data_IF_586523256078
#
_entry.id   IF_586523256078
#
_cell.length_a   1.000
_cell.length_b   1.000
_cell.length_c   1.000
_cell.angle_alpha   90.00
_cell.angle_beta   90.00
_cell.angle_gamma   90.00
#
_symmetry.space_group_name_H-M   'P 1'
#
loop_
_entity.id
_entity.type
_entity.pdbx_description
1 polymer ?
#
# COMPACT_ATOMS: atom_id res chain seq x y z
N UNK A 1 -16.09 13.87 -34.94
CA UNK A 1 -14.70 12.54 -34.89
C UNK A 1 -13.81 13.92 -35.04
N UNK A 2 -12.54 13.75 -34.01
CA UNK A 2 -11.88 13.02 -32.92
C UNK A 2 -11.73 13.52 -32.16
N UNK A 3 -12.33 13.03 -31.12
CA UNK A 3 -11.61 13.12 -29.17
C UNK A 3 -10.71 12.37 -29.06
N UNK A 4 -9.46 11.57 -29.35
CA UNK A 4 -8.70 10.62 -29.59
C UNK A 4 -7.86 11.15 -27.70
N UNK A 5 -9.02 10.83 -26.63
CA UNK A 5 -8.65 10.59 -25.36
C UNK A 5 -6.80 10.33 -25.09
N UNK A 6 -6.21 11.55 -24.62
CA UNK A 6 -4.89 11.30 -24.46
C UNK A 6 -4.53 10.23 -23.45
N UNK A 7 -4.56 9.05 -23.78
CA UNK A 7 -4.43 7.93 -23.17
C UNK A 7 -2.81 8.20 -22.19
N UNK A 8 -3.07 7.98 -21.09
CA UNK A 8 -1.82 7.83 -20.37
C UNK A 8 -1.28 6.69 -19.92
N UNK A 9 -0.02 7.05 -20.93
CA UNK A 9 1.22 5.84 -20.98
C UNK A 9 1.84 5.95 -19.51
N UNK A 10 1.76 4.76 -18.66
CA UNK A 10 2.84 4.55 -17.79
C UNK A 10 3.92 3.95 -18.23
N UNK A 11 5.47 4.88 -18.04
CA UNK A 11 6.93 4.03 -18.40
C UNK A 11 7.36 3.52 -17.19
N UNK A 12 7.47 2.30 -17.38
CA UNK A 12 8.40 1.50 -16.46
C UNK A 12 9.62 2.28 -15.65
N UNK A 13 10.20 3.08 -16.58
CA UNK A 13 11.25 3.76 -15.83
C UNK A 13 11.14 5.13 -14.99
N UNK A 14 9.54 5.57 -14.99
CA UNK A 14 9.32 6.21 -13.63
C UNK A 14 8.85 5.10 -12.95
N UNK A 15 8.25 4.35 -12.96
CA UNK A 15 7.97 3.07 -12.12
C UNK A 15 8.83 3.34 -10.99
N UNK A 16 10.47 2.46 -11.71
CA UNK A 16 11.44 2.49 -10.60
C UNK A 16 12.33 3.56 -10.24
N UNK A 17 12.30 4.53 -10.93
CA UNK A 17 12.68 6.10 -10.11
C UNK A 17 11.97 6.27 -8.93
N UNK A 18 10.18 6.08 -9.23
CA UNK A 18 9.38 6.41 -7.97
C UNK A 18 10.03 5.13 -6.68
N UNK A 19 10.09 4.28 -6.95
CA UNK A 19 10.26 2.93 -6.51
C UNK A 19 11.70 3.35 -5.62
N UNK A 20 12.73 3.57 -6.33
CA UNK A 20 14.12 3.96 -5.61
C UNK A 20 14.00 5.59 -4.63
N UNK A 21 13.12 6.63 -5.20
CA UNK A 21 12.90 7.81 -4.30
C UNK A 21 12.38 7.30 -2.96
N UNK A 22 11.46 6.03 -2.70
CA UNK A 22 10.79 6.28 -1.74
C UNK A 22 11.16 5.05 -0.93
N UNK A 23 12.31 4.15 -1.63
CA UNK A 23 13.31 3.58 -0.33
C UNK A 23 14.30 4.28 0.36
N UNK A 24 14.99 4.77 -0.68
CA UNK A 24 15.81 6.52 0.04
C UNK A 24 15.77 7.21 0.85
N UNK A 25 14.38 7.60 1.11
CA UNK A 25 14.04 8.35 2.13
C UNK A 25 13.01 7.86 2.98
N UNK A 26 13.69 8.33 4.10
CA UNK A 26 12.82 7.03 5.28
C UNK A 26 11.68 7.49 5.61
N UNK A 27 11.68 8.97 5.53
CA UNK A 27 10.03 9.24 5.62
C UNK A 27 9.23 9.51 4.73
N UNK A 28 9.18 9.35 3.32
CA UNK A 28 8.68 8.17 2.51
C UNK A 28 8.19 7.08 2.48
N UNK A 29 9.49 6.41 2.84
CA UNK A 29 8.89 4.74 3.08
C UNK A 29 7.83 4.74 4.54
N UNK A 30 8.04 5.45 5.56
CA UNK A 30 7.36 4.95 6.43
C UNK A 30 6.11 5.84 6.25
N UNK A 31 5.90 6.70 5.59
CA UNK A 31 4.50 7.17 4.96
C UNK A 31 3.93 6.39 4.69
N UNK A 32 4.60 5.94 3.50
CA UNK A 32 3.76 4.18 2.57
C UNK A 32 3.39 3.33 3.52
N UNK A 33 3.96 3.13 4.45
CA UNK A 33 3.51 1.78 5.44
C UNK A 33 2.41 2.11 6.27
N UNK A 34 2.43 3.65 6.68
CA UNK A 34 1.32 4.40 7.42
C UNK A 34 0.02 4.25 6.32
N UNK A 35 0.48 4.62 5.57
CA UNK A 35 -1.16 4.31 4.22
C UNK A 35 -1.35 2.70 3.58
N UNK A 36 -0.59 2.12 3.75
CA UNK A 36 -0.66 0.58 3.75
C UNK A 36 -1.48 -0.17 4.78
N UNK A 37 -1.28 0.59 6.02
CA UNK A 37 -1.98 0.05 6.98
C UNK A 37 -3.36 0.50 7.70
N UNK A 38 -3.41 1.60 6.81
CA UNK A 38 -5.07 2.50 6.67
C UNK A 38 -5.79 1.17 5.61
N UNK A 39 -5.20 0.72 4.11
CA UNK A 39 -5.79 -0.49 3.61
C UNK A 39 -5.92 -1.63 4.49
N UNK A 40 -5.34 -1.92 4.82
CA UNK A 40 -5.04 -2.71 6.14
C UNK A 40 -6.72 -3.16 7.20
N UNK A 41 -6.22 -2.49 7.93
CA UNK A 41 -7.58 -2.08 8.89
C UNK A 41 -8.74 -2.04 8.62
N UNK A 42 -8.56 -1.43 7.44
CA UNK A 42 -10.15 -0.83 6.51
C UNK A 42 -10.70 -2.86 6.13
N UNK A 43 -9.81 -3.13 5.90
CA UNK A 43 -9.89 -4.87 5.21
C UNK A 43 -10.45 -4.86 3.85
N UNK A 44 -8.91 -3.99 3.18
CA UNK A 44 -8.75 -3.90 1.59
C UNK A 44 -8.73 -5.39 1.22
N UNK A 45 -7.42 -6.22 1.93
CA UNK A 45 -6.96 -7.39 1.70
C UNK A 45 -7.65 -8.81 1.71
N UNK A 46 -8.72 -8.33 2.26
CA UNK A 46 -9.92 -9.95 2.17
C UNK A 46 -10.61 -9.63 1.11
N UNK A 47 -10.73 -8.43 0.09
CA UNK A 47 -11.30 -8.83 -0.98
C UNK A 47 -10.35 -8.93 -2.38
N UNK A 48 -10.59 -9.48 -3.47
CA UNK A 48 -10.16 -9.99 -4.62
C UNK A 48 -9.40 -9.05 -4.84
N UNK A 49 -8.17 -9.65 -5.60
CA UNK A 49 -6.96 -8.62 -6.38
C UNK A 49 -6.05 -8.10 -5.46
N UNK A 50 -7.11 -7.14 -4.30
CA UNK A 50 -6.51 -5.95 -3.68
C UNK A 50 -4.62 -5.85 -3.68
N UNK A 51 -4.49 -7.31 -2.91
CA UNK A 51 -3.09 -7.94 -2.53
C UNK A 51 -1.57 -8.01 -3.67
N UNK A 52 -2.45 -7.56 -5.04
CA UNK A 52 -1.69 -7.78 -6.23
C UNK A 52 -1.18 -6.89 -6.64
N UNK A 53 -1.49 -5.42 -6.08
CA UNK A 53 -1.21 -4.06 -6.33
C UNK A 53 0.37 -3.77 -6.32
N UNK A 54 0.80 -3.17 -7.10
CA UNK A 54 2.22 -2.92 -7.25
C UNK A 54 2.16 -1.26 -7.37
N UNK A 55 2.97 -0.86 -6.61
CA UNK A 55 3.19 0.89 -6.44
C UNK A 55 3.76 1.52 -7.89
N UNK A 56 3.25 2.24 -8.36
CA UNK A 56 3.23 3.11 -9.56
C UNK A 56 3.69 4.06 -9.52
N UNK A 57 3.16 5.24 -8.50
CA UNK A 57 3.22 6.55 -8.29
C UNK A 57 2.83 6.63 -6.54
N UNK A 58 4.09 7.70 -5.87
CA UNK A 58 3.74 8.28 -4.20
C UNK A 58 4.81 7.43 -3.56
N UNK A 59 4.80 7.51 -2.06
CA UNK A 59 3.37 8.43 -1.54
C UNK A 59 3.96 10.18 -2.28
N UNK A 60 2.67 10.83 -2.36
CA UNK A 60 2.74 12.09 -2.91
C UNK A 60 2.03 12.52 -1.89
N UNK A 61 3.11 13.57 -0.94
CA UNK A 61 2.45 13.70 0.18
C UNK A 61 2.49 15.56 0.34
N UNK A 62 1.15 15.83 0.26
CA UNK A 62 0.43 17.61 0.68
C UNK A 62 0.84 17.88 2.17
N UNK A 63 0.21 18.75 2.09
CA UNK A 63 -0.49 19.54 3.16
C UNK A 63 -1.11 18.55 4.44
N UNK A 64 -2.22 17.68 3.72
CA UNK A 64 -3.40 17.41 3.74
C UNK A 64 -4.06 15.66 3.58
N UNK A 65 -3.47 15.53 2.59
CA UNK A 65 -3.50 14.30 1.86
C UNK A 65 -1.97 13.61 1.58
N UNK A 66 -2.29 12.12 1.28
CA UNK A 66 -1.67 11.51 0.98
C UNK A 66 -2.30 10.70 -0.63
N UNK A 67 -1.61 11.04 -1.27
CA UNK A 67 -1.77 10.20 -2.48
C UNK A 67 -1.08 9.16 -2.74
N UNK A 68 -1.21 7.49 -3.12
CA UNK A 68 -0.95 6.47 -3.88
C UNK A 68 -1.55 5.93 -5.09
N UNK A 69 -1.21 5.72 -6.46
CA UNK A 69 -1.36 4.76 -7.45
C UNK A 69 -0.76 3.68 -7.75
N UNK A 70 -1.41 2.81 -7.69
CA UNK A 70 -1.42 1.08 -7.61
C UNK A 70 -1.73 0.61 -9.24
N UNK A 71 -0.82 -0.17 -9.87
CA UNK A 71 -1.04 -0.47 -10.77
C UNK A 71 -2.18 -1.91 -10.64
N UNK A 72 -2.69 -2.81 -11.49
CA UNK A 72 -2.93 -4.27 -11.74
C UNK A 72 -3.13 -4.35 -12.95
N UNK A 73 -2.95 -6.09 -13.34
CA UNK A 73 -3.42 -6.67 -14.34
C UNK A 73 -4.79 -6.08 -15.00
N UNK A 74 -5.01 -6.11 -16.20
CA UNK A 74 -5.88 -5.88 -16.76
C UNK A 74 -7.01 -7.45 -16.52
N UNK A 75 -6.91 -8.46 -16.06
CA UNK A 75 -7.86 -9.41 -15.74
C UNK A 75 -7.31 -9.20 -14.10
N UNK A 76 -6.49 -9.10 -13.38
CA UNK A 76 -7.05 -9.07 -12.27
C UNK A 76 -7.44 -7.63 -11.39
N UNK A 77 -8.54 -7.07 -12.07
CA UNK A 77 -9.22 -5.76 -11.64
C UNK A 77 -9.38 -6.32 -10.14
N UNK A 78 -9.19 -4.81 -9.35
CA UNK A 78 -9.25 -4.94 -7.57
C UNK A 78 -11.01 -5.02 -7.34
N UNK A 79 -11.59 -5.45 -6.56
CA UNK A 79 -12.84 -5.07 -6.20
C UNK A 79 -12.98 -3.79 -5.93
N UNK A 80 -14.01 -2.92 -6.37
CA UNK A 80 -14.46 -2.38 -6.01
C UNK A 80 -15.46 -1.98 -5.21
N UNK A 81 -15.80 -3.13 -4.53
CA UNK A 81 -16.29 -3.24 -2.93
C UNK A 81 -15.60 -2.55 -1.75
N UNK A 82 -14.38 -3.24 -2.24
CA UNK A 82 -13.49 -2.40 -0.42
C UNK A 82 -13.05 -0.81 -0.89
N UNK A 83 -13.40 -0.26 -1.55
CA UNK A 83 -12.62 1.12 -1.36
C UNK A 83 -14.09 1.65 -0.70
N UNK A 84 -15.14 1.74 -1.01
CA UNK A 84 -16.50 1.70 -0.10
C UNK A 84 -16.50 2.28 1.16
N UNK A 85 -16.07 1.44 1.90
CA UNK A 85 -15.73 1.59 3.35
C UNK A 85 -14.55 3.06 3.29
N UNK A 86 -13.68 3.31 2.79
CA UNK A 86 -12.50 4.79 2.82
C UNK A 86 -13.72 6.15 2.52
N UNK A 87 -14.30 5.63 1.52
CA UNK A 87 -15.39 6.71 0.80
C UNK A 87 -16.08 7.44 1.42
N UNK A 88 -16.53 6.60 2.73
CA UNK A 88 -17.13 7.57 3.75
C UNK A 88 -16.26 8.17 4.91
N UNK A 89 -15.43 8.23 4.84
CA UNK A 89 -14.24 8.71 5.78
C UNK A 89 -13.04 9.33 5.12
N UNK A 90 -13.70 10.33 3.89
CA UNK A 90 -13.59 11.15 2.58
C UNK A 90 -11.99 10.70 1.89
N UNK A 91 -11.58 10.09 1.73
CA UNK A 91 -10.85 9.28 0.69
C UNK A 91 -11.00 9.17 -0.12
N UNK A 92 -10.56 9.51 -1.57
CA UNK A 92 -11.26 9.40 -3.13
C UNK A 92 -10.61 8.35 -3.62
N UNK A 93 -11.56 7.57 -4.21
CA UNK A 93 -10.61 6.93 -4.90
C UNK A 93 -10.89 6.69 -6.71
N UNK A 94 -9.69 6.37 -7.48
CA UNK A 94 -10.31 7.17 -8.64
C UNK A 94 -9.68 5.51 -10.19
N UNK A 95 -10.16 4.90 -10.65
CA UNK A 95 -10.24 3.75 -11.41
C UNK A 95 -9.96 4.23 -12.57
N UNK A 96 -8.76 3.95 -13.26
CA UNK A 96 -8.35 3.78 -14.59
C UNK A 96 -7.61 3.06 -15.45
N UNK A 97 -8.13 2.56 -16.88
CA UNK A 97 -7.49 2.10 -17.54
C UNK A 97 -6.50 2.67 -18.35
N UNK A 98 -5.20 1.95 -18.22
CA UNK A 98 -4.02 2.37 -18.86
C UNK A 98 -2.76 1.60 -19.94
N UNK A 99 -2.04 1.72 -20.51
CA UNK A 99 -1.33 1.33 -21.13
C UNK A 99 0.13 1.22 -19.82
N UNK A 100 0.86 -0.02 -19.33
CA UNK A 100 2.56 -0.03 -19.27
C UNK A 100 3.22 -0.03 -20.54
N UNK A 101 4.00 0.63 -20.81
CA UNK A 101 5.11 0.75 -21.46
C UNK A 101 6.36 0.13 -21.10
N UNK A 102 7.54 -0.97 -21.64
CA UNK A 102 8.13 -1.98 -21.33
C UNK A 102 8.69 -2.21 -22.05
N UNK A 103 10.31 -2.40 -21.91
CA UNK A 103 11.37 -2.68 -22.75
C UNK A 103 10.93 -4.33 -23.25
N UNK A 104 11.35 -4.54 -24.27
CA UNK A 104 11.07 -6.24 -24.61
C UNK A 104 12.57 -6.92 -23.84
N UNK A 105 12.73 -8.21 -22.97
CA UNK A 105 13.72 -9.00 -22.73
C UNK A 105 14.20 -9.30 -24.31
N UNK A 106 15.31 -8.80 -24.66
CA UNK A 106 16.39 -9.12 -25.46
C UNK A 106 16.50 -10.47 -25.36
N UNK A 107 16.01 -11.41 -26.47
CA UNK A 107 16.73 -13.07 -26.87
C UNK A 107 17.05 -13.17 -28.36
N UNK A 108 16.99 -11.72 -29.40
CA UNK A 108 17.31 -12.53 -30.00
C UNK A 108 17.45 -11.04 -31.11
N UNK A 109 18.22 -10.40 -32.44
CA UNK A 109 18.63 -9.39 -33.00
C UNK A 109 17.12 -8.32 -33.66
N UNK A 110 16.37 -9.51 -33.94
CA UNK A 110 14.78 -9.20 -33.97
C UNK A 110 14.37 -8.13 -32.79
N UNK A 111 14.61 -8.21 -31.66
CA UNK A 111 14.40 -7.58 -30.52
C UNK A 111 14.74 -6.24 -30.33
N UNK A 112 15.71 -5.94 -30.66
CA UNK A 112 16.00 -4.51 -31.31
C UNK A 112 15.26 -3.36 -32.06
N UNK A 113 15.53 -2.04 -32.10
CA UNK A 113 14.66 -1.64 -32.91
C UNK A 113 15.47 -1.07 -34.42
N UNK A 114 14.94 -1.03 -35.54
CA UNK A 114 15.29 -1.45 -37.10
C UNK A 114 16.80 -0.46 -37.02
N UNK A 115 16.39 0.26 -36.28
CA UNK A 115 17.88 1.74 -36.11
C UNK A 115 18.76 2.24 -35.32
N UNK A 116 18.17 1.58 -34.05
CA UNK A 116 19.22 1.86 -32.69
C UNK A 116 19.32 0.09 -31.95
N UNK A 117 20.60 0.28 -31.49
CA UNK A 117 20.47 -0.92 -30.52
C UNK A 117 19.80 -0.32 -29.00
N UNK A 118 18.26 -0.15 -29.32
CA UNK A 118 17.86 0.02 -27.61
C UNK A 118 16.50 -1.12 -27.87
N UNK A 119 16.03 -2.46 -26.58
CA UNK A 119 15.18 -2.68 -27.11
C UNK A 119 13.60 -2.05 -28.19
N UNK A 120 13.34 -3.16 -28.15
CA UNK A 120 11.53 -2.51 -28.99
C UNK A 120 10.71 -2.38 -27.32
N UNK A 121 9.84 -1.51 -27.20
CA UNK A 121 8.59 -1.38 -26.44
C UNK A 121 7.50 -1.99 -26.83
N UNK A 122 7.01 -2.76 -25.98
CA UNK A 122 6.22 -3.41 -25.60
C UNK A 122 4.96 -2.79 -24.99
N UNK A 123 3.88 -3.23 -25.41
CA UNK A 123 2.39 -2.31 -24.02
C UNK A 123 1.95 -3.47 -23.41
N UNK A 124 1.47 -3.31 -22.56
CA UNK A 124 0.24 -4.21 -21.99
C UNK A 124 -1.06 -3.22 -21.65
N UNK A 125 -1.78 -4.17 -21.41
CA UNK A 125 -3.28 -3.45 -20.30
C UNK A 125 -2.95 -3.24 -19.32
N UNK A 126 -3.21 -2.34 -18.54
CA UNK A 126 -3.54 -2.36 -16.59
C UNK A 126 -4.71 -1.23 -16.24
N UNK A 127 -5.47 -1.86 -14.98
CA UNK A 127 -5.69 -0.90 -14.24
C UNK A 127 -4.86 0.01 -13.22
N UNK A 128 -5.49 1.39 -13.25
CA UNK A 128 -4.41 2.60 -12.39
C UNK A 128 -5.55 2.16 -11.43
N UNK A 129 -5.45 2.55 -10.15
CA UNK A 129 -6.01 2.62 -8.96
C UNK A 129 -5.28 4.09 -8.06
N UNK A 130 -5.93 4.81 -8.40
CA UNK A 130 -5.30 6.14 -7.23
C UNK A 130 -6.11 6.06 -6.14
N UNK A 131 -5.25 6.09 -5.24
CA UNK A 131 -6.48 6.75 -3.77
C UNK A 131 -5.76 7.61 -2.90
N UNK A 132 -6.61 8.90 -3.05
CA UNK A 132 -6.47 9.85 -2.14
C UNK A 132 -6.58 9.87 -0.57
N UNK A 133 -6.25 10.10 -0.13
CA UNK A 133 -6.15 9.63 1.14
C UNK A 133 -6.02 11.37 2.44
N UNK A 134 -6.82 11.44 3.19
CA UNK A 134 -6.87 12.32 4.78
C UNK A 134 -5.79 11.62 5.26
N UNK A 135 -4.49 12.86 5.36
CA UNK A 135 -3.24 12.36 6.86
C UNK A 135 -4.50 12.23 7.95
N UNK A 136 -5.73 12.80 8.30
CA UNK A 136 -6.21 11.93 10.01
C UNK A 136 -6.42 11.11 10.10
N UNK A 137 -7.32 10.30 8.68
CA UNK A 137 -6.98 8.89 9.06
C UNK A 137 -5.64 8.00 9.46
N UNK A 138 -4.49 8.50 9.30
CA UNK A 138 -3.62 7.70 9.34
C UNK A 138 -3.61 8.13 11.09
N UNK A 139 -3.60 8.82 11.37
CA UNK A 139 -3.41 9.65 13.16
C UNK A 139 -4.54 8.34 13.91
N UNK A 140 -5.86 8.55 13.07
CA UNK A 140 -6.72 7.80 13.57
C UNK A 140 -6.42 6.32 13.84
N UNK A 141 -5.90 5.21 13.48
CA UNK A 141 -5.68 4.82 13.27
C UNK A 141 -4.18 4.08 13.90
N UNK A 142 -3.39 4.68 14.13
CA UNK A 142 -1.82 5.57 14.91
C UNK A 142 -2.93 5.01 16.26
N UNK A 143 -3.04 6.08 16.67
CA UNK A 143 -4.34 6.17 18.18
C UNK A 143 -5.18 5.11 18.44
N UNK A 144 -5.27 4.30 17.29
CA UNK A 144 -6.61 3.04 17.85
C UNK A 144 -5.14 2.25 17.80
N UNK A 145 -4.09 1.95 17.86
CA UNK A 145 -3.44 1.17 17.82
C UNK A 145 -2.53 1.02 18.91
N UNK A 146 -2.09 2.38 19.61
CA UNK A 146 -1.44 2.79 20.92
C UNK A 146 -2.22 2.51 22.11
N UNK A 147 -3.74 2.70 21.54
CA UNK A 147 -5.12 2.18 22.91
C UNK A 147 -5.32 0.97 23.26
N UNK A 148 -4.81 -0.44 22.09
CA UNK A 148 -4.78 -1.34 22.16
C UNK A 148 -3.47 -1.73 22.96
N UNK A 149 -2.24 -1.57 22.42
CA UNK A 149 -1.06 -1.88 22.67
C UNK A 149 -0.95 -1.28 24.49
N UNK A 150 -1.43 -0.12 24.76
CA UNK A 150 -1.60 0.15 25.97
C UNK A 150 -2.59 -0.81 27.19
N UNK A 151 -3.75 -1.34 26.64
CA UNK A 151 -4.33 -2.04 27.38
C UNK A 151 -3.71 -3.81 27.16
N UNK A 152 -2.97 -4.39 26.48
CA UNK A 152 -2.32 -5.46 26.48
C UNK A 152 -1.57 -5.38 27.48
N UNK A 153 -1.24 -4.65 27.88
CA UNK A 153 0.61 -4.10 28.37
C UNK A 153 -0.12 -3.75 30.13
N UNK A 154 -1.03 -3.29 30.30
CA UNK A 154 -2.12 -3.53 31.55
C UNK A 154 -2.68 -4.36 32.18
N UNK A 155 -2.67 -5.43 31.02
CA UNK A 155 -3.80 -6.54 30.93
C UNK A 155 -2.04 -7.59 31.51
N UNK A 156 -1.22 -7.46 30.54
CA UNK A 156 -0.19 -8.16 31.31
C UNK A 156 0.59 -7.79 32.63
N UNK A 157 0.53 -6.79 33.25
CA UNK A 157 1.57 -6.28 34.44
C UNK A 157 0.28 -6.62 35.53
N UNK A 158 -1.08 -6.58 35.56
CA UNK A 158 -2.22 -6.82 35.96
C UNK A 158 -1.50 -9.05 36.04
N UNK A 159 -2.06 -9.65 35.16
CA UNK A 159 -1.67 -10.61 35.13
C UNK A 159 -0.27 -11.36 35.81
N UNK A 160 0.81 -10.70 35.61
CA UNK A 160 1.93 -10.99 36.17
C UNK A 160 2.21 -11.14 37.70
N UNK A 161 1.19 -9.47 38.22
CA UNK A 161 1.19 -9.31 39.51
C UNK A 161 0.77 -10.44 40.11
N UNK A 162 -0.99 -10.78 39.57
CA UNK A 162 -1.55 -12.04 40.26
C UNK A 162 -1.00 -13.29 40.55
N UNK A 163 0.58 -13.71 39.24
CA UNK A 163 1.25 -14.35 39.36
C UNK A 163 2.03 -14.89 40.10
N UNK A 164 2.96 -13.69 40.63
CA UNK A 164 3.82 -13.41 41.50
C UNK A 164 3.20 -13.36 42.56
N UNK A 165 1.78 -13.07 43.22
CA UNK A 165 1.20 -13.43 44.33
C UNK A 165 0.67 -14.92 45.05
N UNK A 166 0.32 -15.35 43.88
CA UNK A 166 0.48 -16.81 43.85
C UNK A 166 1.26 -17.20 44.52
N UNK A 167 2.52 -17.03 43.71
CA UNK A 167 3.52 -17.85 44.24
C UNK A 167 3.97 -17.66 45.47
N UNK A 168 4.46 -16.51 45.92
CA UNK A 168 4.32 -15.93 47.23
C UNK A 168 3.60 -16.71 47.97
N UNK A 169 2.09 -16.43 47.73
CA UNK A 169 1.35 -17.11 48.36
C UNK A 169 1.90 -18.99 48.85
N UNK A 170 1.94 -19.67 47.83
CA UNK A 170 2.35 -21.30 47.84
C UNK A 170 3.57 -21.22 48.60
N UNK A 171 4.56 -20.88 48.33
CA UNK A 171 6.11 -20.40 49.16
C UNK A 171 5.80 -20.47 50.66
N UNK A 172 5.10 -19.45 51.46
CA UNK A 172 4.46 -19.12 52.56
C UNK A 172 4.11 -20.61 53.29
N UNK A 173 3.31 -21.34 52.40
CA UNK A 173 2.27 -22.54 52.83
C UNK A 173 3.47 -23.78 53.07
N UNK A 174 4.24 -24.11 52.16
CA UNK A 174 5.31 -25.19 51.89
C UNK A 174 6.51 -24.65 53.58
N UNK A 175 6.46 -23.90 53.91
CA UNK A 175 7.55 -23.44 55.03
C UNK A 175 6.39 -23.50 56.59
N UNK A 176 5.71 -24.18 56.74
CA UNK A 176 4.69 -24.48 57.62
C UNK A 176 4.77 -25.74 57.92
#
# INVERSE_FOLDING_TARGET
>A
MSDASTQKNVDIQAILNNIKQVTLSPSSLETLCEFERVLDENGFYAFLNWKDGELVSGPNISAYRIVCTFAFPLEKMPDPAAPKRLLSVGAKIYFKKAWLEYPVKITSEDDFRPTIKKPKIAKTRIWLVTINLPKYLINDIRQGSEEIMHQELETSDINNAYGDDIDLANQELEQQ
#
